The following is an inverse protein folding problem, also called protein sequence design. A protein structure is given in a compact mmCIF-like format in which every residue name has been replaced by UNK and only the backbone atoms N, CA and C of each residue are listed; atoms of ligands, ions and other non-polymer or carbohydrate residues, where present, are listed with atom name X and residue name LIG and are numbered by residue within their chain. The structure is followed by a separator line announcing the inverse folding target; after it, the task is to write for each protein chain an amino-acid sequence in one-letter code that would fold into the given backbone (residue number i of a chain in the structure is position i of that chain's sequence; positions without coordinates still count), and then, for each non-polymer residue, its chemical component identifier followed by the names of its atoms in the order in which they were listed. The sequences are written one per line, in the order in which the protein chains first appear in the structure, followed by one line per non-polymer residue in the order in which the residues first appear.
data_IF_134137475336
#
_entry.id   IF_134137475336
#
_cell.length_a   1.000
_cell.length_b   1.000
_cell.length_c   1.000
_cell.angle_alpha   90.00
_cell.angle_beta   90.00
_cell.angle_gamma   90.00
#
_symmetry.space_group_name_H-M   'P 1'
#
loop_
_entity.id
_entity.type
_entity.pdbx_description
1 polymer ?
#
# COMPACT_ATOMS: atom_id res chain seq x y z
N UNK A 1 -71.25 -10.97 27.23
CA UNK A 1 -70.31 -10.67 26.90
C UNK A 1 -69.27 -12.19 27.53
N UNK A 2 -68.64 -13.01 26.61
CA UNK A 2 -68.24 -14.00 27.35
C UNK A 2 -66.85 -13.88 28.11
N UNK A 3 -66.65 -14.61 29.75
CA UNK A 3 -65.48 -13.92 30.14
C UNK A 3 -63.84 -14.74 29.12
N UNK A 4 -64.16 -15.64 29.02
CA UNK A 4 -62.98 -15.87 27.86
C UNK A 4 -62.87 -14.96 26.57
N UNK A 5 -63.29 -14.15 26.07
CA UNK A 5 -63.32 -13.74 25.26
C UNK A 5 -62.40 -12.25 25.66
N UNK A 6 -62.97 -11.85 26.88
CA UNK A 6 -62.34 -10.72 27.38
C UNK A 6 -60.94 -10.88 28.00
N UNK A 7 -60.20 -12.44 28.56
CA UNK A 7 -59.18 -12.82 28.91
C UNK A 7 -58.54 -12.91 27.61
N UNK A 8 -58.48 -13.85 26.77
CA UNK A 8 -58.09 -13.65 25.24
C UNK A 8 -57.65 -12.00 24.59
N UNK A 9 -58.47 -11.54 24.85
CA UNK A 9 -58.07 -10.15 23.87
C UNK A 9 -57.34 -9.60 25.48
N UNK A 10 -57.34 -9.72 26.53
CA UNK A 10 -56.25 -9.06 27.51
C UNK A 10 -54.69 -9.45 27.21
N UNK A 11 -54.64 -10.60 27.06
CA UNK A 11 -53.34 -11.96 26.96
C UNK A 11 -52.82 -11.00 25.76
N UNK A 12 -53.44 -11.26 24.35
CA UNK A 12 -53.75 -10.54 23.39
C UNK A 12 -52.48 -9.12 23.39
N UNK A 13 -53.59 -8.47 23.73
CA UNK A 13 -52.44 -7.13 24.03
C UNK A 13 -51.83 -6.94 24.67
N UNK A 14 -51.36 -7.97 25.73
CA UNK A 14 -50.60 -7.82 26.57
C UNK A 14 -49.48 -8.70 25.73
N UNK A 15 -49.49 -9.28 24.91
CA UNK A 15 -48.33 -9.99 24.20
C UNK A 15 -47.80 -8.86 22.79
N UNK A 16 -48.92 -8.31 22.33
CA UNK A 16 -48.65 -7.09 21.53
C UNK A 16 -47.58 -5.87 22.34
N UNK A 17 -47.86 -5.89 23.32
CA UNK A 17 -47.22 -4.61 24.14
C UNK A 17 -45.87 -5.14 24.24
N UNK A 18 -45.73 -6.24 25.23
CA UNK A 18 -44.51 -6.88 24.76
C UNK A 18 -43.70 -6.95 23.63
N UNK A 19 -44.04 -7.21 22.59
CA UNK A 19 -43.79 -7.17 21.39
C UNK A 19 -43.32 -5.97 20.73
N UNK A 20 -43.84 -5.08 21.25
CA UNK A 20 -43.62 -3.62 20.87
C UNK A 20 -42.49 -2.98 21.49
N UNK A 21 -42.13 -3.39 22.65
CA UNK A 21 -41.57 -2.97 23.52
C UNK A 21 -40.18 -3.29 23.22
N UNK A 22 -40.22 -4.72 22.99
CA UNK A 22 -38.78 -5.48 22.61
C UNK A 22 -38.57 -4.62 21.45
N UNK A 23 -39.11 -4.86 20.41
CA UNK A 23 -38.76 -3.96 19.29
C UNK A 23 -38.45 -2.53 19.17
N UNK A 24 -38.94 -1.62 19.82
CA UNK A 24 -38.51 -0.43 20.44
C UNK A 24 -37.30 -0.82 21.17
N UNK A 25 -37.10 -1.24 21.85
CA UNK A 25 -35.50 -1.72 22.44
C UNK A 25 -34.53 -1.88 21.75
N UNK A 26 -34.65 -2.74 20.80
CA UNK A 26 -34.21 -3.51 19.72
C UNK A 26 -33.83 -2.50 19.11
N UNK A 27 -34.80 -1.23 18.11
CA UNK A 27 -34.32 -0.08 17.29
C UNK A 27 -33.88 0.75 18.24
N UNK A 28 -34.22 1.37 19.24
CA UNK A 28 -33.16 2.84 19.84
C UNK A 28 -32.23 2.16 20.42
N UNK A 29 -32.05 1.11 20.79
CA UNK A 29 -30.49 1.04 22.35
C UNK A 29 -29.71 0.04 21.25
N UNK A 30 -30.33 -1.05 21.00
CA UNK A 30 -29.49 -2.73 20.52
C UNK A 30 -28.83 -2.09 19.53
N UNK A 31 -29.56 -1.32 18.16
CA UNK A 31 -28.95 -1.45 17.29
C UNK A 31 -27.87 -0.45 16.81
N UNK A 32 -27.81 0.65 16.86
CA UNK A 32 -27.55 1.89 17.25
C UNK A 32 -25.86 1.62 18.08
N UNK A 33 -26.27 1.02 19.21
CA UNK A 33 -24.86 0.06 20.28
C UNK A 33 -24.26 -0.58 19.32
N UNK A 34 -25.11 -1.69 18.59
CA UNK A 34 -23.91 -2.48 17.72
C UNK A 34 -22.91 -1.33 16.36
N UNK A 35 -23.76 -0.98 15.58
CA UNK A 35 -23.03 0.08 14.50
C UNK A 35 -21.78 1.13 15.37
N UNK A 36 -22.23 1.30 16.98
CA UNK A 36 -21.36 2.25 17.05
C UNK A 36 -20.22 1.22 17.57
N UNK A 37 -20.22 0.00 17.67
CA UNK A 37 -18.89 -0.84 17.87
C UNK A 37 -18.86 -1.01 16.70
N UNK A 38 -18.98 -1.74 15.90
CA UNK A 38 -18.93 -2.08 14.62
C UNK A 38 -18.15 -0.76 13.54
N UNK A 39 -18.25 0.40 14.15
CA UNK A 39 -17.74 1.58 13.63
C UNK A 39 -16.30 1.58 14.01
N UNK A 40 -16.34 1.23 15.51
CA UNK A 40 -15.05 1.67 16.57
C UNK A 40 -13.84 0.25 15.93
N UNK A 41 -14.64 -0.77 15.78
CA UNK A 41 -13.82 -1.83 15.23
C UNK A 41 -13.46 -2.06 14.16
N UNK A 42 -13.80 -0.99 13.06
CA UNK A 42 -13.75 -1.26 12.02
C UNK A 42 -12.38 -0.10 11.91
N UNK A 43 -12.40 1.19 12.48
CA UNK A 43 -11.06 2.16 12.76
C UNK A 43 -10.33 1.84 13.28
N UNK A 44 -10.36 0.65 14.62
CA UNK A 44 -8.81 -0.37 14.91
C UNK A 44 -8.24 -0.84 14.11
N UNK A 45 -9.07 -1.63 13.11
CA UNK A 45 -8.73 -2.49 11.99
C UNK A 45 -8.10 -1.43 10.62
N UNK A 46 -8.57 -0.11 10.45
CA UNK A 46 -7.87 0.17 9.83
C UNK A 46 -6.68 0.78 10.14
N UNK A 47 -6.46 1.10 11.50
CA UNK A 47 -5.11 1.51 11.80
C UNK A 47 -3.97 0.79 12.10
N UNK A 48 -4.75 -0.91 12.76
CA UNK A 48 -3.66 -1.83 12.41
C UNK A 48 -3.15 -2.25 10.65
N UNK A 49 -3.78 -1.83 9.54
CA UNK A 49 -4.11 -2.31 8.35
C UNK A 49 -2.57 -0.96 7.97
N UNK A 50 -2.79 0.23 8.20
CA UNK A 50 -2.12 1.23 8.27
C UNK A 50 -0.46 1.14 8.59
N UNK A 51 -0.51 0.70 10.03
CA UNK A 51 0.23 0.52 10.77
C UNK A 51 1.60 -0.86 9.89
N UNK A 52 0.49 -2.06 9.63
CA UNK A 52 1.36 -2.78 8.64
C UNK A 52 1.82 -2.60 7.25
N UNK A 53 1.27 -1.34 7.19
CA UNK A 53 1.59 -0.85 5.66
C UNK A 53 2.95 0.10 6.10
N UNK A 54 2.91 0.80 7.13
CA UNK A 54 4.17 1.52 7.42
C UNK A 54 5.39 1.23 7.68
N UNK A 55 4.76 0.08 8.74
CA UNK A 55 6.07 -0.68 8.90
C UNK A 55 6.98 -1.30 7.62
N UNK A 56 6.01 -1.88 6.21
CA UNK A 56 6.72 -2.27 5.07
C UNK A 56 7.80 -0.45 4.43
N UNK A 57 6.77 0.10 4.69
CA UNK A 57 7.64 1.27 3.97
C UNK A 57 8.46 2.17 4.89
N UNK A 58 8.88 1.54 6.03
CA UNK A 58 10.48 2.14 6.45
C UNK A 58 11.15 1.28 6.46
N UNK A 59 10.92 -0.16 6.33
CA UNK A 59 11.33 -1.54 5.81
C UNK A 59 12.72 -0.96 4.75
N UNK A 60 11.24 -0.56 3.76
CA UNK A 60 12.18 -0.06 2.10
C UNK A 60 12.90 1.09 2.14
N UNK A 61 12.35 1.97 3.24
CA UNK A 61 13.61 3.20 3.12
C UNK A 61 15.16 3.01 3.51
N UNK A 62 14.73 2.13 4.98
CA UNK A 62 15.81 1.73 5.17
C UNK A 62 16.81 1.20 4.21
N UNK A 63 16.20 0.45 3.13
CA UNK A 63 16.55 -0.42 2.60
C UNK A 63 17.56 0.17 1.22
N UNK A 64 16.99 1.04 0.86
CA UNK A 64 17.31 2.69 -0.33
C UNK A 64 17.90 3.22 0.47
N UNK A 65 18.03 3.68 1.68
CA UNK A 65 18.85 4.21 2.04
C UNK A 65 20.45 3.79 2.61
N UNK A 66 20.58 2.37 2.50
CA UNK A 66 21.67 1.78 2.65
C UNK A 66 22.16 1.36 1.22
N UNK A 67 21.58 1.21 0.28
CA UNK A 67 21.83 0.79 -0.70
C UNK A 67 21.98 2.27 -2.05
N UNK A 68 21.23 3.42 -1.24
CA UNK A 68 21.33 4.74 -2.09
C UNK A 68 23.01 5.18 -1.60
N UNK A 69 23.69 4.99 -0.36
CA UNK A 69 24.63 5.30 0.46
C UNK A 69 25.65 4.06 0.46
N UNK A 70 25.89 3.61 -0.65
CA UNK A 70 26.95 2.63 -0.70
C UNK A 70 28.33 2.73 -1.49
N UNK A 71 29.24 3.16 -1.35
CA UNK A 71 30.73 3.44 -2.06
C UNK A 71 30.43 2.59 -3.56
N UNK A 72 29.88 1.35 -3.43
CA UNK A 72 30.57 0.58 -4.61
C UNK A 72 29.14 0.65 -5.62
N UNK A 73 27.99 0.85 -5.32
CA UNK A 73 27.04 1.42 -5.99
C UNK A 73 27.42 3.02 -6.27
N UNK A 74 27.99 3.90 -6.10
CA UNK A 74 27.90 5.34 -6.08
C UNK A 74 29.40 5.00 -7.58
N UNK A 75 29.92 4.28 -7.13
CA UNK A 75 30.87 3.73 -8.19
C UNK A 75 30.22 3.42 -9.78
N UNK A 76 29.32 2.15 -9.26
CA UNK A 76 28.45 1.43 -10.18
C UNK A 76 27.63 2.55 -11.08
N UNK A 77 26.98 3.74 -10.52
CA UNK A 77 26.02 4.41 -11.25
C UNK A 77 26.91 5.54 -11.72
N UNK A 78 28.30 5.49 -12.03
CA UNK A 78 29.17 6.25 -12.98
C UNK A 78 29.33 5.44 -13.77
N UNK A 79 30.04 4.13 -13.82
CA UNK A 79 30.80 3.30 -14.74
C UNK A 79 30.10 2.14 -15.05
N UNK A 80 28.99 1.77 -14.97
CA UNK A 80 28.20 1.02 -15.06
C UNK A 80 28.37 -0.60 -15.12
N UNK A 81 29.18 -1.03 -14.09
CA UNK A 81 30.02 -2.01 -14.18
C UNK A 81 29.12 -2.95 -13.93
N UNK A 82 29.32 -4.16 -15.25
CA UNK A 82 28.13 -5.47 -15.20
C UNK A 82 28.89 -6.21 -14.13
N UNK A 83 29.81 -6.33 -13.79
CA UNK A 83 30.21 -7.59 -12.83
C UNK A 83 29.34 -6.73 -11.60
N UNK A 84 29.29 -5.58 -11.07
CA UNK A 84 28.63 -5.04 -10.20
C UNK A 84 27.52 -5.27 -10.39
N UNK A 85 26.37 -4.86 -11.84
CA UNK A 85 25.23 -5.91 -11.93
C UNK A 85 24.70 -7.27 -11.75
N UNK A 86 25.89 -7.88 -12.05
CA UNK A 86 25.46 -8.86 -12.00
C UNK A 86 25.75 -10.36 -10.63
N UNK A 87 26.05 -9.43 -9.90
CA UNK A 87 26.51 -10.03 -8.65
C UNK A 87 26.16 -9.23 -7.49
N UNK A 88 25.24 -7.94 -7.69
CA UNK A 88 24.96 -7.24 -6.18
C UNK A 88 22.82 -7.19 -7.12
N UNK A 89 22.79 -7.24 -8.36
CA UNK A 89 21.58 -7.29 -9.06
C UNK A 89 20.95 -8.27 -9.15
N UNK A 90 20.78 -9.21 -8.55
CA UNK A 90 20.38 -10.65 -8.68
C UNK A 90 18.91 -11.07 -7.96
N UNK A 91 18.47 -12.19 -8.46
CA UNK A 91 17.24 -13.09 -8.06
C UNK A 91 17.82 -13.06 -6.23
N UNK A 92 18.66 -13.72 -6.01
CA UNK A 92 19.40 -14.01 -4.79
C UNK A 92 19.04 -13.08 -3.73
N UNK A 93 19.29 -11.90 -3.98
CA UNK A 93 19.67 -10.27 -3.58
C UNK A 93 18.26 -10.07 -3.02
N UNK A 94 17.09 -9.83 -4.16
CA UNK A 94 15.98 -9.71 -4.06
C UNK A 94 15.38 -10.43 -2.76
N UNK A 95 15.36 -11.77 -2.33
CA UNK A 95 14.64 -12.58 -1.46
C UNK A 95 15.90 -12.39 -0.44
N UNK A 96 16.87 -12.13 -0.24
CA UNK A 96 17.32 -12.15 0.89
C UNK A 96 16.75 -10.32 1.06
N UNK A 97 16.75 -9.44 0.30
CA UNK A 97 16.33 -8.18 1.52
C UNK A 97 14.33 -8.11 1.34
N UNK A 98 14.12 -9.42 0.57
CA UNK A 98 12.32 -9.47 0.62
C UNK A 98 11.85 -8.47 0.07
N UNK A 99 11.80 -8.23 -1.36
CA UNK A 99 11.48 -7.30 -1.98
C UNK A 99 11.34 -7.68 -3.67
N UNK A 100 10.54 -7.17 -4.08
CA UNK A 100 10.16 -7.31 -5.66
C UNK A 100 10.74 -6.83 -6.56
N UNK A 101 11.55 -5.37 -6.33
CA UNK A 101 12.60 -5.25 -7.55
C UNK A 101 13.37 -4.37 -6.71
N UNK A 102 14.50 -4.36 -7.59
CA UNK A 102 15.54 -2.98 -6.92
C UNK A 102 16.00 -2.66 -8.52
N UNK A 103 16.28 -1.51 -8.57
CA UNK A 103 16.56 -0.48 -9.91
C UNK A 103 17.60 0.51 -9.47
N UNK A 104 18.47 0.41 -10.36
CA UNK A 104 19.29 1.57 -10.25
C UNK A 104 18.87 2.61 -11.59
N UNK A 105 19.09 3.50 -11.51
CA UNK A 105 18.92 4.71 -12.19
C UNK A 105 19.82 5.87 -12.69
N UNK A 106 20.17 6.52 -13.90
CA UNK A 106 20.73 8.03 -13.49
C UNK A 106 20.25 9.21 -13.31
N UNK A 107 20.46 10.28 -13.30
CA UNK A 107 19.82 11.22 -13.14
C UNK A 107 18.54 11.54 -13.90
N UNK A 108 18.84 11.09 -14.72
CA UNK A 108 17.59 11.55 -15.94
C UNK A 108 16.50 10.51 -15.74
N UNK A 109 16.46 9.36 -14.96
CA UNK A 109 15.25 8.23 -14.81
C UNK A 109 15.21 7.09 -16.04
N UNK A 110 16.80 7.04 -16.32
CA UNK A 110 17.23 5.53 -17.22
C UNK A 110 17.75 4.24 -16.51
N UNK A 111 17.27 3.68 -16.62
CA UNK A 111 17.90 2.23 -15.71
C UNK A 111 19.01 1.34 -16.27
N UNK A 112 19.93 1.94 -15.39
CA UNK A 112 21.25 1.12 -15.71
C UNK A 112 21.42 0.11 -15.05
N UNK A 113 20.62 -0.51 -14.25
CA UNK A 113 20.03 -2.34 -13.68
C UNK A 113 18.90 -2.23 -13.10
N UNK A 114 18.04 -3.77 -13.55
CA UNK A 114 17.12 -3.69 -12.96
C UNK A 114 17.04 -5.22 -12.60
N UNK A 115 16.18 -5.43 -11.26
CA UNK A 115 16.12 -6.78 -11.40
C UNK A 115 14.55 -6.68 -10.71
N UNK A 116 13.91 -7.83 -10.97
CA UNK A 116 12.69 -8.01 -10.70
C UNK A 116 12.02 -9.65 -10.33
N UNK A 117 11.81 -9.93 -9.32
CA UNK A 117 11.02 -11.17 -8.63
C UNK A 117 9.79 -11.27 -8.25
N UNK A 118 9.18 -12.40 -8.49
CA UNK A 118 7.95 -12.72 -8.00
C UNK A 118 8.01 -13.18 -7.05
N UNK A 119 7.77 -12.91 -5.25
CA UNK A 119 8.53 -13.67 -4.28
C UNK A 119 7.73 -15.07 -3.86
N UNK A 120 6.69 -15.30 -4.84
CA UNK A 120 5.75 -16.36 -4.01
C UNK A 120 6.44 -17.77 -5.01
N UNK A 121 6.26 -17.46 -6.55
CA UNK A 121 6.74 -18.09 -7.22
C UNK A 121 8.26 -18.37 -7.31
N UNK A 122 9.25 -17.45 -7.27
CA UNK A 122 10.17 -17.31 -7.63
C UNK A 122 10.79 -17.21 -9.13
N UNK A 123 10.00 -16.55 -9.92
CA UNK A 123 10.01 -16.74 -11.20
C UNK A 123 9.88 -15.16 -11.42
N UNK A 124 10.45 -14.22 -12.75
CA UNK A 124 11.05 -13.38 -13.29
C UNK A 124 9.61 -12.17 -13.02
N UNK A 125 9.29 -11.12 -13.08
CA UNK A 125 8.20 -10.31 -12.68
C UNK A 125 8.48 -9.18 -14.00
N UNK A 126 7.69 -9.11 -14.73
CA UNK A 126 7.26 -8.44 -15.73
C UNK A 126 6.80 -7.15 -15.21
N UNK A 127 7.17 -6.02 -14.57
CA UNK A 127 6.90 -4.70 -14.41
C UNK A 127 6.37 -3.79 -15.76
N UNK A 128 5.48 -3.31 -16.07
CA UNK A 128 5.13 -2.62 -17.28
C UNK A 128 5.89 -1.78 -16.79
N UNK A 129 6.78 -0.97 -16.28
CA UNK A 129 7.74 -0.02 -15.71
C UNK A 129 9.36 0.02 -15.72
N UNK A 130 9.57 -1.14 -15.68
CA UNK A 130 10.76 -1.84 -15.87
C UNK A 130 10.84 -2.13 -17.46
N UNK A 131 10.10 -2.46 -18.31
CA UNK A 131 10.31 -2.71 -19.54
C UNK A 131 10.49 -1.64 -20.40
N UNK A 132 10.36 -0.35 -19.98
CA UNK A 132 10.60 0.40 -20.86
C UNK A 132 11.98 1.39 -20.41
N UNK A 133 13.03 0.28 -19.84
CA UNK A 133 13.80 0.59 -18.62
C UNK A 133 13.93 2.12 -18.57
N UNK A 134 13.36 2.80 -18.47
CA UNK A 134 13.24 4.20 -18.09
C UNK A 134 11.78 4.62 -17.54
N UNK A 135 11.71 5.81 -16.07
CA UNK A 135 10.54 6.36 -15.63
C UNK A 135 10.03 6.86 -17.11
N UNK A 136 8.76 7.05 -16.55
CA UNK A 136 8.00 7.70 -18.08
C UNK A 136 7.96 9.14 -17.25
N UNK A 137 7.56 10.16 -18.63
CA UNK A 137 7.45 11.67 -18.42
C UNK A 137 6.45 11.54 -17.01
N UNK A 138 5.41 11.18 -17.01
CA UNK A 138 4.31 11.21 -16.08
C UNK A 138 4.44 10.54 -14.81
N UNK A 139 5.97 9.71 -14.54
CA UNK A 139 6.11 8.72 -13.18
C UNK A 139 5.71 10.00 -12.32
N UNK A 140 5.29 9.77 -10.85
CA UNK A 140 5.23 10.44 -9.95
C UNK A 140 6.16 11.22 -8.93
N UNK A 141 7.71 10.48 -9.05
CA UNK A 141 8.82 11.18 -8.60
C UNK A 141 10.27 11.65 -9.35
N UNK A 142 9.22 11.96 -10.56
CA UNK A 142 10.26 12.20 -11.26
C UNK A 142 11.08 14.01 -10.74
N UNK A 143 10.26 14.87 -9.86
CA UNK A 143 10.69 15.59 -9.50
C UNK A 143 11.28 15.55 -8.20
N UNK A 144 11.40 14.52 -7.33
CA UNK A 144 12.48 13.72 -6.61
C UNK A 144 13.47 13.04 -7.01
N UNK A 145 13.54 12.55 -8.67
CA UNK A 145 14.72 11.92 -8.89
C UNK A 145 15.76 13.17 -9.12
N UNK A 146 15.11 14.32 -9.87
CA UNK A 146 15.62 15.58 -10.56
C UNK A 146 16.74 16.31 -9.34
N UNK A 147 15.86 16.09 -8.40
CA UNK A 147 16.63 16.76 -7.08
C UNK A 147 17.21 15.46 -5.89
N UNK A 148 16.82 14.52 -6.34
CA UNK A 148 17.83 13.36 -5.10
C UNK A 148 17.21 13.71 -4.37
N UNK A 149 16.05 13.62 -3.95
CA UNK A 149 15.45 13.80 -2.82
C UNK A 149 14.78 11.94 -2.55
N UNK A 150 14.85 11.66 -1.31
CA UNK A 150 14.28 10.32 -0.95
C UNK A 150 12.57 10.48 -1.00
N UNK A 151 12.04 9.51 -1.28
CA UNK A 151 10.87 9.22 -2.11
C UNK A 151 10.21 7.99 -1.41
N UNK A 152 8.71 8.01 -0.68
CA UNK A 152 8.04 6.49 -0.68
C UNK A 152 6.64 6.68 -1.31
N UNK A 153 6.17 5.77 -1.34
CA UNK A 153 4.78 5.66 -1.59
C UNK A 153 4.09 4.18 -2.27
N UNK A 154 2.66 4.42 -3.34
CA UNK A 154 2.30 3.21 -4.01
C UNK A 154 2.22 3.50 -5.50
N UNK A 155 2.45 2.84 -6.39
CA UNK A 155 2.90 2.77 -7.58
C UNK A 155 2.08 1.66 -8.09
N UNK A 156 1.33 2.20 -9.37
CA UNK A 156 0.50 1.26 -9.55
C UNK A 156 0.74 0.38 -11.22
N UNK A 157 1.02 -0.75 -10.96
CA UNK A 157 1.92 -1.69 -12.06
C UNK A 157 0.44 -2.44 -12.29
N UNK A 158 1.44 -2.86 -13.77
CA UNK A 158 0.31 -4.29 -14.35
C UNK A 158 0.14 -6.02 -13.70
N UNK A 159 0.73 -5.57 -12.32
CA UNK A 159 0.59 -6.77 -11.60
C UNK A 159 0.13 -6.49 -10.35
N UNK A 160 -0.31 -5.08 -9.87
CA UNK A 160 -1.21 -4.72 -8.81
C UNK A 160 -0.73 -3.64 -8.81
N UNK A 161 -0.54 -3.51 -6.99
CA UNK A 161 -0.21 -2.38 -6.34
C UNK A 161 1.70 -2.14 -5.69
N UNK A 162 2.62 -1.37 -6.02
CA UNK A 162 3.90 -1.57 -5.96
C UNK A 162 3.82 -0.99 -4.73
N UNK A 163 4.20 -1.34 -3.54
CA UNK A 163 5.04 -0.91 -2.40
C UNK A 163 6.73 -0.01 -2.77
N UNK A 164 6.78 1.13 -2.85
CA UNK A 164 7.69 1.25 -3.06
C UNK A 164 8.68 2.91 -3.04
N UNK A 165 10.14 2.48 -2.41
CA UNK A 165 10.85 3.64 -2.20
C UNK A 165 12.13 3.84 -2.54
N UNK A 166 12.55 4.86 -2.84
CA UNK A 166 13.31 5.79 -3.76
C UNK A 166 14.25 6.61 -3.32
N UNK A 167 15.83 6.51 -2.98
CA UNK A 167 16.83 7.55 -2.52
C UNK A 167 18.27 7.63 -3.85
N UNK A 168 18.55 8.88 -3.47
CA UNK A 168 20.04 9.27 -4.44
C UNK A 168 21.19 8.49 -4.23
N UNK A 169 22.00 7.74 -5.51
CA UNK A 169 22.93 7.33 -5.08
C UNK A 169 24.20 8.00 -4.65
N UNK A 170 24.83 7.75 -3.31
CA UNK A 170 25.68 8.64 -2.67
C UNK A 170 27.02 8.27 -2.37
N UNK A 171 28.31 9.03 -1.89
CA UNK A 171 29.51 8.50 -1.63
C UNK A 171 29.64 7.58 -0.87
N UNK A 172 29.16 6.92 -0.17
CA UNK A 172 28.87 6.12 0.86
C UNK A 172 29.16 6.61 2.51
N UNK A 173 29.37 7.63 2.31
CA UNK A 173 29.65 9.00 3.71
C UNK A 173 28.01 9.81 3.92
N UNK A 174 27.55 9.79 2.86
CA UNK A 174 26.26 10.55 2.51
C UNK A 174 26.84 11.89 1.82
N UNK A 175 27.34 12.26 1.02
CA UNK A 175 27.93 13.29 0.60
C UNK A 175 27.74 13.16 -0.94
N UNK A 176 28.18 14.18 -1.69
CA UNK A 176 29.34 13.95 -3.39
C UNK A 176 27.18 14.41 -4.01
N UNK A 177 27.69 14.67 -5.09
CA UNK A 177 26.06 14.82 -5.83
C UNK A 177 25.27 13.98 -5.86
N UNK A 178 24.03 13.69 -6.31
CA UNK A 178 23.62 12.08 -6.58
C UNK A 178 24.04 11.65 -8.02
N UNK A 179 24.74 10.59 -7.73
CA UNK A 179 24.78 9.68 -9.19
C UNK A 179 23.68 8.98 -9.71
N UNK A 180 22.43 9.37 -9.45
CA UNK A 180 21.23 8.88 -10.17
C UNK A 180 20.43 8.54 -8.48
N UNK A 181 19.26 7.23 -8.60
CA UNK A 181 18.50 7.09 -7.95
C UNK A 181 18.58 5.29 -7.65
N UNK A 182 18.20 4.83 -6.43
CA UNK A 182 18.11 3.30 -6.49
C UNK A 182 16.43 3.34 -5.86
N UNK A 183 15.84 2.57 -6.63
CA UNK A 183 14.41 2.03 -6.17
C UNK A 183 14.71 0.46 -5.65
N UNK A 184 13.72 0.43 -4.64
CA UNK A 184 13.31 -0.64 -4.43
C UNK A 184 11.76 -0.83 -4.28
N UNK A 185 11.47 -1.79 -4.39
CA UNK A 185 9.78 -2.04 -4.56
C UNK A 185 9.04 -3.64 -3.62
N UNK A 186 8.36 -3.87 -3.13
CA UNK A 186 7.32 -4.59 -3.06
C UNK A 186 6.62 -4.50 -3.52
N UNK A 187 5.61 -5.90 -4.28
CA UNK A 187 4.69 -6.05 -4.49
C UNK A 187 3.55 -6.49 -4.02
N UNK A 188 2.34 -5.90 -3.27
CA UNK A 188 1.22 -5.93 -3.03
C UNK A 188 0.03 -7.15 -3.46
N UNK A 189 1.07 -8.53 -3.50
CA UNK A 189 0.21 -9.42 -4.18
C UNK A 189 -1.00 -9.88 -3.18
N UNK A 190 -2.00 -10.65 -3.82
CA UNK A 190 -3.35 -10.70 -3.20
C UNK A 190 -3.35 -11.67 -2.15
N UNK A 191 -2.34 -12.33 -1.73
CA UNK A 191 -1.46 -12.91 -0.60
C UNK A 191 -1.27 -11.86 0.62
N UNK A 192 -0.40 -11.27 -0.08
CA UNK A 192 0.38 -9.84 1.37
C UNK A 192 -1.18 -9.04 1.67
N UNK A 193 -2.15 -9.09 0.79
CA UNK A 193 -3.16 -8.39 1.18
C UNK A 193 -4.05 -9.29 2.07
N UNK A 194 -4.31 -10.35 1.76
CA UNK A 194 -4.92 -10.92 2.84
C UNK A 194 -4.00 -11.62 4.30
N UNK A 195 -3.04 -11.46 3.91
CA UNK A 195 -2.19 -11.33 5.45
C UNK A 195 -2.18 -10.14 6.28
N UNK A 196 -2.06 -9.13 5.97
CA UNK A 196 -2.21 -7.85 6.44
C UNK A 196 -3.97 -7.82 7.07
N UNK A 197 -4.75 -8.42 5.76
CA UNK A 197 -5.92 -8.80 6.49
C UNK A 197 -6.08 -9.64 7.98
N UNK A 198 -5.67 -10.57 7.97
CA UNK A 198 -5.65 -11.21 8.48
C UNK A 198 -4.94 -10.80 9.87
N UNK A 199 -3.75 -10.13 10.27
CA UNK A 199 -2.87 -9.25 11.17
C UNK A 199 -3.55 -8.53 11.84
N UNK A 200 -4.88 -7.82 11.11
CA UNK A 200 -5.60 -6.41 11.28
C UNK A 200 -6.91 -7.17 11.53
N UNK A 201 -6.91 -8.46 11.62
CA UNK A 201 -8.74 -9.14 11.67
C UNK A 201 -9.56 -8.37 11.23
N UNK A 202 -9.07 -8.12 9.54
CA UNK A 202 -10.20 -7.31 8.97
C UNK A 202 -10.42 -8.01 7.37
N UNK A 203 -11.53 -7.97 7.00
CA UNK A 203 -11.53 -8.92 5.12
C UNK A 203 -11.14 -7.34 4.60
N UNK A 204 -9.96 -7.87 3.79
CA UNK A 204 -9.13 -6.62 3.28
C UNK A 204 -9.13 -6.66 1.63
N UNK A 205 -9.29 -6.21 0.67
CA UNK A 205 -9.36 -6.22 -0.33
C UNK A 205 -9.27 -5.24 -1.10
N UNK A 206 -8.37 -5.22 -2.37
CA UNK A 206 -7.84 -4.45 -3.08
C UNK A 206 -9.11 -4.15 -4.56
N UNK A 207 -9.36 -2.69 -4.01
CA UNK A 207 -10.60 -2.20 -5.41
C UNK A 207 -9.46 -2.02 -6.84
N UNK A 208 -9.89 -2.07 -7.61
CA UNK A 208 -9.55 -1.25 -8.91
C UNK A 208 -9.97 0.49 -9.16
N UNK A 209 -9.32 1.33 -9.10
CA UNK A 209 -9.14 2.15 -8.75
C UNK A 209 -10.82 3.35 -9.78
N UNK A 210 -11.97 3.72 -9.32
CA UNK A 210 -12.84 4.26 -9.85
C UNK A 210 -12.32 5.15 -10.94
N UNK A 211 -12.43 4.85 -11.90
CA UNK A 211 -11.26 5.42 -12.80
C UNK A 211 -9.91 5.40 -13.71
N UNK A 212 -9.84 4.44 -14.23
CA UNK A 212 -8.59 4.45 -14.53
C UNK A 212 -8.25 5.21 -16.04
N UNK A 213 -8.75 5.91 -16.64
CA UNK A 213 -8.22 7.07 -17.57
C UNK A 213 -7.84 8.60 -17.12
N UNK A 214 -7.35 8.72 -15.68
CA UNK A 214 -6.61 9.87 -15.42
C UNK A 214 -4.88 8.92 -14.36
N UNK A 215 -4.17 9.45 -15.35
CA UNK A 215 -2.45 8.82 -15.29
C UNK A 215 -1.77 8.68 -13.37
N UNK A 216 -1.23 7.33 -13.56
CA UNK A 216 -0.28 7.21 -12.39
C UNK A 216 -0.42 8.79 -11.01
N UNK A 217 -1.15 8.07 -9.64
CA UNK A 217 -1.45 9.76 -8.95
C UNK A 217 -0.60 8.71 -8.16
N UNK A 218 0.23 9.38 -7.54
CA UNK A 218 0.73 9.05 -5.87
C UNK A 218 -0.04 9.34 -5.06
N UNK A 219 -0.54 8.59 -4.04
CA UNK A 219 -0.86 8.65 -2.65
C UNK A 219 0.49 8.67 -1.92
N UNK A 220 0.37 10.14 -1.79
CA UNK A 220 1.38 10.60 -0.56
C UNK A 220 0.75 10.17 0.98
N UNK A 221 1.39 9.04 1.83
CA UNK A 221 0.21 8.62 2.90
C UNK A 221 0.84 10.01 4.01
N UNK A 222 -0.05 11.07 4.31
CA UNK A 222 -0.19 11.81 5.05
C UNK A 222 -1.11 11.51 6.37
N UNK A 223 -1.23 11.52 7.50
CA UNK A 223 -1.60 11.51 8.58
C UNK A 223 -2.84 11.20 8.35
N UNK A 224 -4.06 10.01 8.69
CA UNK A 224 -5.73 10.51 8.75
C UNK A 224 -6.22 10.31 7.60
N UNK A 225 -6.63 9.15 6.64
CA UNK A 225 -7.62 9.17 6.21
C UNK A 225 -8.34 10.46 5.21
N UNK A 226 -7.93 10.04 3.76
CA UNK A 226 -8.69 11.29 3.28
C UNK A 226 -9.73 10.48 2.09
N UNK A 227 -11.18 10.56 2.64
CA UNK A 227 -12.21 10.22 2.03
C UNK A 227 -12.31 11.13 1.02
N UNK A 228 -11.84 10.53 -0.06
CA UNK A 228 -12.53 11.63 -1.22
C UNK A 228 -13.99 11.49 -1.39
N UNK A 229 -14.57 12.90 -1.27
CA UNK A 229 -16.29 13.36 -1.91
C UNK A 229 -15.89 14.07 -3.23
N UNK A 230 -16.46 13.64 -4.27
CA UNK A 230 -16.53 14.19 -5.59
C UNK A 230 -17.28 15.21 -5.03
N UNK A 231 -16.87 16.35 -5.22
CA UNK A 231 -17.09 18.08 -5.40
C UNK A 231 -17.71 18.57 -6.97
N UNK A 232 -18.56 18.34 -7.58
CA UNK A 232 -19.36 18.51 -8.74
C UNK A 232 -19.55 20.00 -8.03
N UNK A 233 -18.85 21.28 -8.92
CA UNK A 233 -19.79 22.41 -8.99
C UNK A 233 -19.17 23.43 -10.83
N UNK A 234 -19.93 24.03 -11.46
CA UNK A 234 -21.84 24.10 -10.83
C UNK A 234 -22.36 23.56 -12.01
#
# INVERSE_FOLDING_TARGET
MNIRSKVTTLVATLFVALGVTAFLVAWYVLMPSFAALEHSEAEVAMRRIQFALDRTFAQLALSVASWGNWTDAWRFAEDHNQTFAAEQVTAAGLRNLNVSTLIFSDPSGHFIASATLDLQTDQPLDLDFTARRALTSDFPWRANFREGRRVQGFVQTNRGILMAAAAPVLDGFGHGPARGMVIIGRLLTPREVEEIGAQAQAALSTVAALNPGRGNRLVETGSAMQVFHSFAPP
#
